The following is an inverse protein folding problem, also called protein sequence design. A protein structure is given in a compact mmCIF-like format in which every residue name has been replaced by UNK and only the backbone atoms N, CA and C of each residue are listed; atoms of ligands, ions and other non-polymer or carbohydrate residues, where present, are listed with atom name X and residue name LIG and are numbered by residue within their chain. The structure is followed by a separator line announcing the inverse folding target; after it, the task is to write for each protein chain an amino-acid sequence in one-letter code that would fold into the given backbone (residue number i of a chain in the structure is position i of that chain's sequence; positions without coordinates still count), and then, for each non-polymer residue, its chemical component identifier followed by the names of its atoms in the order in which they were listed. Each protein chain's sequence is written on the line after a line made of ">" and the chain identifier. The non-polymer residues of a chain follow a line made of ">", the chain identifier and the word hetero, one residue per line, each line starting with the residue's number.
data_IF_905811689095
#
_entry.id   IF_905811689095
#
_cell.length_a   1.000
_cell.length_b   1.000
_cell.length_c   1.000
_cell.angle_alpha   90.00
_cell.angle_beta   90.00
_cell.angle_gamma   90.00
#
_symmetry.space_group_name_H-M   'P 1'
#
loop_
_entity.id
_entity.type
_entity.pdbx_description
1 polymer ?
#
# COMPACT_ATOMS: atom_id res chain seq x y z
N UNK A 1 -15.81 -32.13 1.74
CA UNK A 1 -14.65 -33.41 1.92
C UNK A 1 -13.92 -32.71 1.98
N UNK A 2 -12.97 -33.94 2.34
CA UNK A 2 -11.21 -33.77 1.89
C UNK A 2 -10.72 -33.72 0.85
N UNK A 3 -9.49 -32.88 0.95
CA UNK A 3 -9.02 -32.09 -0.38
C UNK A 3 -9.90 -31.19 -1.68
N UNK A 4 -10.34 -30.14 -0.90
CA UNK A 4 -9.62 -29.14 -1.69
C UNK A 4 -8.54 -28.83 -1.91
N UNK A 5 -7.92 -29.20 -2.68
CA UNK A 5 -6.52 -29.43 -3.31
C UNK A 5 -6.59 -28.00 -3.55
N UNK A 6 -5.57 -27.53 -2.89
CA UNK A 6 -5.14 -26.38 -2.19
C UNK A 6 -3.99 -26.15 -3.68
N UNK A 7 -4.84 -25.69 -4.80
CA UNK A 7 -3.76 -25.51 -6.23
C UNK A 7 -3.02 -24.25 -6.08
N UNK A 8 -1.79 -24.52 -6.04
CA UNK A 8 -0.92 -23.00 -6.51
C UNK A 8 -0.68 -22.89 -7.23
N UNK A 9 -0.92 -21.63 -7.75
CA UNK A 9 -0.03 -21.33 -9.42
C UNK A 9 0.85 -20.96 -9.24
N UNK A 10 1.90 -20.87 -10.00
CA UNK A 10 3.56 -20.09 -10.07
C UNK A 10 3.11 -19.18 -11.11
N UNK A 11 3.59 -17.52 -11.13
CA UNK A 11 3.78 -16.98 -12.09
C UNK A 11 5.02 -17.23 -12.84
N UNK A 12 4.88 -17.05 -14.06
CA UNK A 12 6.25 -16.88 -15.13
C UNK A 12 5.79 -15.26 -15.81
N UNK A 13 6.25 -14.08 -14.88
CA UNK A 13 5.92 -12.82 -15.47
C UNK A 13 6.98 -12.62 -16.65
N UNK A 14 6.47 -11.83 -17.38
CA UNK A 14 7.33 -11.13 -18.25
C UNK A 14 7.54 -9.72 -18.25
N UNK A 15 8.83 -8.79 -18.38
CA UNK A 15 9.41 -7.89 -18.04
C UNK A 15 8.19 -7.07 -18.84
N UNK A 16 7.82 -5.42 -18.12
CA UNK A 16 7.45 -4.23 -18.82
C UNK A 16 8.17 -3.35 -18.49
N UNK A 17 8.01 -2.38 -17.61
CA UNK A 17 8.82 -1.59 -16.81
C UNK A 17 9.50 -1.28 -15.90
N UNK A 18 10.24 -0.06 -15.52
CA UNK A 18 10.55 -0.12 -13.67
C UNK A 18 10.33 1.58 -13.63
N UNK A 19 9.72 1.49 -12.03
CA UNK A 19 9.32 2.75 -11.69
C UNK A 19 10.43 2.58 -10.13
N UNK A 20 10.92 3.96 -10.27
CA UNK A 20 11.74 4.33 -9.65
C UNK A 20 11.73 5.49 -8.49
N UNK A 21 11.71 5.16 -7.36
CA UNK A 21 11.26 6.23 -6.18
C UNK A 21 12.65 5.88 -4.89
N UNK A 22 12.27 6.25 -3.95
CA UNK A 22 13.22 6.08 -2.59
C UNK A 22 11.99 5.50 -1.60
N UNK A 23 12.94 5.48 -0.74
CA UNK A 23 11.94 5.68 0.99
C UNK A 23 11.87 6.73 1.66
N UNK A 24 10.98 7.22 1.87
CA UNK A 24 10.55 8.42 3.18
C UNK A 24 10.91 8.12 4.66
N UNK A 25 9.62 6.63 4.65
CA UNK A 25 9.35 6.46 6.01
C UNK A 25 9.72 5.05 6.18
N UNK A 26 9.82 4.20 7.30
CA UNK A 26 9.21 2.98 7.66
C UNK A 26 9.13 2.67 8.85
N UNK A 27 8.44 1.59 9.44
CA UNK A 27 7.89 1.12 10.33
C UNK A 27 9.24 0.15 11.12
N UNK A 28 10.49 -0.09 9.99
CA UNK A 28 11.42 -1.08 10.43
C UNK A 28 12.76 -0.27 10.31
N UNK A 29 13.36 0.81 10.86
CA UNK A 29 14.07 1.98 10.20
C UNK A 29 15.28 1.04 10.12
N UNK A 30 15.63 0.11 10.83
CA UNK A 30 16.79 -0.91 10.78
C UNK A 30 17.23 -1.22 9.76
N UNK A 31 15.76 -1.88 9.07
CA UNK A 31 15.90 -2.57 7.76
C UNK A 31 15.82 -1.54 6.50
N UNK A 32 15.04 -0.45 6.87
CA UNK A 32 14.95 0.39 5.56
C UNK A 32 15.31 1.65 5.44
N UNK A 33 16.70 1.74 5.57
CA UNK A 33 17.30 3.28 5.32
C UNK A 33 16.86 4.57 5.15
N UNK A 34 15.94 5.99 5.28
CA UNK A 34 15.58 6.96 4.43
C UNK A 34 16.18 6.80 3.21
N UNK A 35 16.01 7.91 2.15
CA UNK A 35 16.05 7.09 0.89
C UNK A 35 16.79 6.98 0.02
N UNK A 36 17.16 5.43 0.73
CA UNK A 36 17.10 4.14 -0.06
C UNK A 36 16.68 3.83 -1.28
N UNK A 37 16.92 3.62 -2.57
CA UNK A 37 16.12 3.45 -3.69
C UNK A 37 15.41 2.11 -3.57
N UNK A 38 14.23 2.48 -3.93
CA UNK A 38 13.22 1.31 -4.32
C UNK A 38 12.96 1.36 -6.09
N UNK A 39 13.09 0.25 -6.37
CA UNK A 39 12.49 0.09 -7.89
C UNK A 39 11.13 -1.42 -7.99
N UNK A 40 10.50 -0.62 -8.21
CA UNK A 40 9.22 -1.52 -9.01
C UNK A 40 9.10 -2.21 -10.11
N UNK A 41 9.61 -3.38 -10.69
CA UNK A 41 9.38 -4.03 -11.92
C UNK A 41 8.07 -4.19 -12.42
N UNK A 42 6.90 -3.46 -12.71
CA UNK A 42 5.63 -3.77 -13.22
C UNK A 42 6.03 -4.98 -14.35
N UNK A 43 5.52 -5.78 -14.16
CA UNK A 43 5.61 -6.59 -14.88
C UNK A 43 4.55 -7.41 -15.19
N UNK A 44 4.09 -8.83 -16.04
CA UNK A 44 2.62 -9.08 -16.36
C UNK A 44 2.42 -10.56 -16.87
N UNK A 45 1.58 -11.16 -16.12
CA UNK A 45 1.29 -12.87 -16.26
C UNK A 45 -0.40 -13.02 -16.82
N UNK A 46 -0.38 -13.97 -17.78
CA UNK A 46 -1.86 -14.17 -18.08
C UNK A 46 -2.67 -14.46 -16.70
N UNK A 47 -2.08 -15.23 -15.74
CA UNK A 47 -2.62 -16.07 -14.98
C UNK A 47 -3.41 -14.64 -13.35
N UNK A 48 -2.79 -14.05 -14.08
CA UNK A 48 -3.10 -13.11 -13.02
C UNK A 48 -4.35 -12.40 -13.17
N UNK A 49 -5.51 -12.14 -12.39
CA UNK A 49 -7.21 -12.21 -12.80
C UNK A 49 -6.77 -10.41 -13.31
N UNK A 50 -7.88 -10.77 -14.22
CA UNK A 50 -8.11 -8.75 -15.09
C UNK A 50 -9.48 -8.63 -14.01
N UNK A 51 -9.68 -7.05 -14.48
CA UNK A 51 -11.29 -6.40 -14.12
C UNK A 51 -11.79 -6.98 -15.02
N UNK A 52 -13.33 -7.12 -14.72
CA UNK A 52 -14.30 -7.42 -15.04
C UNK A 52 -14.94 -7.34 -16.18
N UNK A 53 -14.87 -5.63 -16.16
CA UNK A 53 -15.30 -4.70 -16.91
C UNK A 53 -14.07 -3.86 -18.11
N UNK A 54 -13.73 -4.57 -19.19
CA UNK A 54 -12.64 -4.12 -20.16
C UNK A 54 -12.56 -2.71 -20.18
N UNK A 55 -11.46 -1.93 -20.24
CA UNK A 55 -11.17 -0.97 -20.62
C UNK A 55 -11.58 -0.07 -21.70
N UNK A 56 -12.32 0.83 -20.77
CA UNK A 56 -12.54 2.21 -21.45
C UNK A 56 -12.75 3.36 -21.33
N UNK A 57 -11.87 4.44 -21.31
CA UNK A 57 -11.42 5.63 -20.59
C UNK A 57 -12.71 6.42 -20.63
N UNK A 58 -14.13 6.67 -20.93
CA UNK A 58 -15.21 7.10 -21.19
C UNK A 58 -16.09 6.53 -19.78
N UNK A 59 -15.87 4.77 -19.29
CA UNK A 59 -16.25 4.12 -18.26
C UNK A 59 -15.87 4.54 -16.89
N UNK A 60 -14.58 3.59 -17.58
CA UNK A 60 -13.64 3.10 -16.58
C UNK A 60 -13.18 4.41 -15.45
N UNK A 61 -12.66 5.37 -16.15
CA UNK A 61 -12.42 6.28 -15.32
C UNK A 61 -12.90 7.05 -14.05
N UNK A 62 -14.85 7.00 -14.49
CA UNK A 62 -15.20 7.56 -13.32
C UNK A 62 -15.44 6.37 -12.00
N UNK A 63 -15.42 4.88 -13.11
CA UNK A 63 -15.55 3.71 -11.91
C UNK A 63 -14.14 4.00 -11.28
N UNK A 64 -13.35 4.33 -11.31
CA UNK A 64 -11.94 4.22 -10.68
C UNK A 64 -11.92 5.19 -9.51
N UNK A 65 -12.73 6.08 -10.31
CA UNK A 65 -13.07 7.42 -9.14
C UNK A 65 -14.16 7.28 -7.98
N UNK A 66 -14.87 6.58 -8.06
CA UNK A 66 -15.81 5.55 -7.13
C UNK A 66 -15.23 4.47 -6.50
N UNK A 67 -13.75 4.30 -7.02
CA UNK A 67 -13.25 3.07 -6.12
C UNK A 67 -14.29 1.68 -6.84
N UNK A 68 -14.67 1.98 -7.82
CA UNK A 68 -15.33 0.63 -8.57
C UNK A 68 -14.60 0.24 -9.48
N UNK A 69 -13.83 0.18 -10.00
CA UNK A 69 -12.86 -0.21 -10.57
C UNK A 69 -11.31 -0.14 -10.33
N UNK A 70 -10.65 -1.51 -10.64
CA UNK A 70 -9.18 -1.31 -10.24
C UNK A 70 -8.52 -2.31 -10.86
N UNK A 71 -6.86 -2.38 -11.20
CA UNK A 71 -6.23 -3.32 -11.92
C UNK A 71 -5.54 -4.45 -10.86
N UNK A 72 -6.06 -5.81 -10.77
CA UNK A 72 -5.35 -6.57 -9.35
C UNK A 72 -3.91 -6.84 -9.75
N UNK A 73 -3.85 -6.88 -8.94
CA UNK A 73 -1.82 -6.73 -8.78
C UNK A 73 -1.07 -7.64 -7.54
N UNK A 74 -0.28 -8.34 -8.32
CA UNK A 74 0.33 -9.09 -7.46
C UNK A 74 1.77 -8.65 -6.96
N UNK A 75 1.99 -8.35 -5.85
CA UNK A 75 3.80 -7.92 -5.52
C UNK A 75 4.10 -9.03 -5.14
N UNK A 76 5.36 -9.39 -5.39
CA UNK A 76 6.40 -10.49 -4.91
C UNK A 76 7.06 -10.05 -3.65
N UNK A 77 7.76 -11.27 -3.42
CA UNK A 77 8.45 -10.92 -1.98
C UNK A 77 10.05 -9.62 -2.16
N UNK A 78 10.00 -9.02 -1.20
CA UNK A 78 11.20 -7.98 -1.16
C UNK A 78 12.66 -8.50 -2.04
N UNK A 79 12.94 -8.27 -2.51
CA UNK A 79 14.26 -8.42 -3.42
C UNK A 79 15.45 -6.89 -2.87
N UNK A 80 16.85 -7.45 -2.45
CA UNK A 80 18.03 -6.55 -2.32
C UNK A 80 18.76 -6.88 -3.27
N UNK A 81 19.11 -5.46 -4.03
CA UNK A 81 19.69 -4.99 -4.84
C UNK A 81 20.90 -4.11 -4.19
N UNK A 82 22.21 -3.83 -5.06
CA UNK A 82 23.36 -2.87 -4.77
C UNK A 82 23.56 -2.32 -6.10
N UNK A 83 23.47 -1.17 -6.15
CA UNK A 83 24.21 -0.46 -7.22
C UNK A 83 25.46 -0.53 -7.19
N UNK A 84 26.03 0.35 -8.37
CA UNK A 84 27.63 0.23 -9.10
C UNK A 84 28.44 0.67 -7.41
N UNK A 85 27.51 1.46 -6.74
CA UNK A 85 28.42 2.04 -5.87
C UNK A 85 28.66 1.66 -4.34
N UNK A 86 28.03 0.24 -4.38
CA UNK A 86 27.56 -0.32 -3.63
C UNK A 86 26.36 0.15 -2.39
N UNK A 87 25.42 1.09 -3.12
CA UNK A 87 24.20 1.65 -2.10
C UNK A 87 23.37 0.47 -2.59
N UNK A 88 22.45 0.26 -1.29
CA UNK A 88 21.54 -0.42 -1.29
C UNK A 88 20.34 -0.63 -2.00
N UNK A 89 19.32 -1.09 -2.12
CA UNK A 89 18.50 -0.83 -3.17
C UNK A 89 17.10 -2.02 -2.74
N UNK A 90 16.23 -1.93 -2.92
CA UNK A 90 14.94 -2.65 -2.64
C UNK A 90 14.68 -2.59 -4.29
N UNK A 91 13.77 -4.02 -4.36
CA UNK A 91 13.22 -4.23 -5.52
C UNK A 91 11.75 -4.77 -5.26
N UNK A 92 11.09 -4.88 -6.06
CA UNK A 92 9.75 -5.36 -5.87
C UNK A 92 9.08 -5.66 -7.58
N UNK A 93 8.63 -6.65 -7.36
CA UNK A 93 7.55 -7.01 -8.68
C UNK A 93 6.45 -7.07 -8.35
N UNK A 94 5.44 -6.14 -8.91
CA UNK A 94 3.95 -5.88 -8.96
C UNK A 94 3.74 -6.55 -10.57
N UNK A 95 3.03 -7.82 -10.35
CA UNK A 95 2.16 -9.12 -12.07
C UNK A 95 0.99 -7.77 -11.57
N UNK A 96 0.63 -7.47 -12.73
CA UNK A 96 -0.78 -7.41 -13.38
C UNK A 96 -0.96 -8.53 -14.39
N UNK A 97 -2.50 -8.47 -14.93
CA UNK A 97 -2.64 -8.94 -15.82
C UNK A 97 -2.32 -8.37 -17.51
N UNK A 98 -1.86 -9.32 -18.49
CA UNK A 98 -1.02 -9.01 -19.57
C UNK A 98 -2.21 -7.85 -20.27
N UNK A 99 -3.43 -8.25 -20.22
CA UNK A 99 -4.56 -7.68 -20.66
C UNK A 99 -4.55 -6.24 -20.80
N UNK A 100 -4.53 -5.91 -19.53
CA UNK A 100 -4.53 -4.83 -18.51
C UNK A 100 -3.24 -3.87 -18.49
N UNK A 101 -2.04 -4.80 -18.86
CA UNK A 101 -0.81 -4.24 -19.01
C UNK A 101 -0.65 -3.57 -20.62
N UNK A 102 -1.23 -4.47 -21.68
CA UNK A 102 -2.18 -3.89 -23.08
C UNK A 102 -2.47 -2.46 -22.90
N UNK A 103 -3.23 -2.50 -21.93
CA UNK A 103 -4.26 -1.01 -22.00
C UNK A 103 -3.27 0.14 -21.48
N UNK A 104 -2.73 0.00 -20.44
CA UNK A 104 -1.33 0.84 -19.84
C UNK A 104 -0.74 1.61 -20.89
N UNK A 105 0.00 0.28 -21.88
CA UNK A 105 0.96 0.76 -22.51
C UNK A 105 0.27 1.65 -23.97
N UNK A 106 -0.95 1.90 -24.09
CA UNK A 106 -1.95 2.42 -24.94
C UNK A 106 -2.45 3.52 -24.42
N UNK A 107 -2.82 3.64 -22.53
CA UNK A 107 -3.29 4.95 -22.01
C UNK A 107 -2.47 5.35 -20.85
N UNK A 108 -1.77 6.70 -21.25
CA UNK A 108 -0.81 6.80 -20.58
C UNK A 108 -1.64 7.53 -18.88
N UNK A 109 -2.89 8.31 -18.66
CA UNK A 109 -3.35 8.38 -17.65
C UNK A 109 -3.92 6.84 -16.71
N UNK A 110 -3.95 5.77 -17.36
CA UNK A 110 -4.11 4.44 -16.45
C UNK A 110 -3.05 3.85 -16.18
N UNK A 111 -1.87 4.36 -17.40
CA UNK A 111 -0.61 3.83 -16.46
C UNK A 111 -0.26 4.51 -15.20
N UNK A 112 -0.18 6.35 -15.52
CA UNK A 112 0.29 6.77 -14.53
C UNK A 112 -1.11 6.62 -13.14
N UNK A 113 -2.18 6.06 -13.43
CA UNK A 113 -2.81 5.42 -11.95
C UNK A 113 -2.16 3.97 -11.48
N UNK A 114 -1.57 3.24 -12.52
CA UNK A 114 -1.66 1.57 -12.04
C UNK A 114 0.03 1.87 -11.48
N UNK A 115 0.80 3.12 -11.94
CA UNK A 115 2.03 3.09 -10.98
C UNK A 115 1.89 3.75 -9.87
N UNK A 116 0.83 4.14 -9.14
CA UNK A 116 0.25 4.89 -7.71
C UNK A 116 -0.01 3.32 -7.34
N UNK A 117 -1.09 2.47 -8.01
CA UNK A 117 -1.34 1.26 -7.27
C UNK A 117 -0.49 -0.12 -7.04
N UNK A 118 1.00 0.39 -7.77
CA UNK A 118 1.93 -0.16 -7.54
C UNK A 118 2.61 0.36 -6.31
N UNK A 119 2.51 1.67 -6.30
CA UNK A 119 3.39 2.38 -5.39
C UNK A 119 2.94 1.97 -3.90
N UNK A 120 1.40 2.29 -3.65
CA UNK A 120 0.72 1.87 -2.59
C UNK A 120 0.52 0.62 -1.74
N UNK A 121 0.50 -0.82 -2.87
CA UNK A 121 0.58 -1.95 -2.84
C UNK A 121 2.13 -2.41 -1.70
N UNK A 122 2.74 -1.71 -2.76
CA UNK A 122 4.60 -2.06 -1.46
C UNK A 122 4.62 -1.07 -0.51
N UNK A 123 4.08 -0.03 -0.28
CA UNK A 123 3.92 0.54 0.87
C UNK A 123 2.94 -0.22 2.08
N UNK A 124 1.64 -0.78 1.62
CA UNK A 124 0.87 -1.73 2.59
C UNK A 124 1.39 -2.86 2.53
N UNK A 125 2.09 -3.50 1.56
CA UNK A 125 3.14 -4.59 2.12
C UNK A 125 3.89 -4.87 2.81
N UNK A 126 4.86 -3.86 2.63
CA UNK A 126 5.89 -3.45 3.52
C UNK A 126 5.79 -2.55 4.87
N UNK A 127 4.93 -1.73 5.21
CA UNK A 127 4.66 -0.57 5.94
C UNK A 127 5.53 0.36 5.85
N UNK A 128 5.93 0.53 4.31
CA UNK A 128 6.70 1.77 4.17
C UNK A 128 6.09 2.68 3.34
N UNK A 129 6.63 4.05 3.47
CA UNK A 129 5.92 5.04 2.86
C UNK A 129 6.97 5.93 1.89
N UNK A 130 6.74 5.67 0.51
CA UNK A 130 7.23 5.89 -0.47
C UNK A 130 7.52 7.59 -1.25
N UNK A 131 8.49 7.47 -1.60
CA UNK A 131 7.86 9.17 -2.59
C UNK A 131 7.21 8.72 -3.52
N UNK A 132 6.39 9.95 -4.14
CA UNK A 132 5.51 10.15 -4.85
C UNK A 132 6.09 10.39 -6.36
N UNK A 133 7.35 11.33 -6.13
CA UNK A 133 7.89 11.70 -7.28
C UNK A 133 8.81 10.68 -8.14
N UNK A 134 8.24 9.64 -8.34
CA UNK A 134 8.80 8.87 -9.43
C UNK A 134 9.41 9.23 -10.91
N UNK A 135 10.32 8.26 -11.36
CA UNK A 135 10.43 7.72 -12.29
C UNK A 135 10.64 6.40 -13.56
N UNK A 136 10.79 6.44 -14.46
CA UNK A 136 10.40 5.49 -15.17
C UNK A 136 11.97 5.43 -15.77
N UNK A 137 13.05 4.49 -15.75
CA UNK A 137 13.78 4.03 -16.25
C UNK A 137 14.32 3.63 -17.22
N UNK A 138 15.44 3.77 -18.66
CA UNK A 138 15.41 2.91 -19.96
C UNK A 138 15.70 1.42 -19.70
N UNK A 139 14.57 0.94 -18.74
CA UNK A 139 15.22 -0.73 -18.54
C UNK A 139 13.27 -1.26 -18.30
N UNK A 140 13.73 -2.51 -19.11
CA UNK A 140 11.91 -3.61 -18.75
C UNK A 140 11.72 -4.54 -17.72
N UNK A 141 12.88 -4.62 -16.62
CA UNK A 141 12.85 -5.03 -15.84
C UNK A 141 14.47 -4.68 -15.03
N UNK A 142 14.52 -4.64 -13.53
CA UNK A 142 15.24 -4.19 -12.60
C UNK A 142 15.73 -5.74 -12.08
N UNK A 143 16.94 -6.83 -12.46
CA UNK A 143 17.01 -8.02 -12.51
C UNK A 143 16.37 -9.07 -13.00
N UNK A 144 16.23 -10.12 -12.07
CA UNK A 144 15.65 -11.46 -12.56
C UNK A 144 13.87 -11.05 -11.95
N UNK A 145 13.02 -11.22 -12.84
CA UNK A 145 11.45 -11.56 -11.87
C UNK A 145 11.24 -12.75 -11.07
N UNK A 146 10.11 -12.49 -10.08
CA UNK A 146 10.29 -13.73 -9.42
C UNK A 146 8.87 -14.30 -9.64
N UNK A 147 9.14 -15.44 -9.70
CA UNK A 147 8.04 -16.64 -9.79
C UNK A 147 7.71 -16.83 -8.48
N UNK A 148 6.49 -15.63 -8.59
CA UNK A 148 5.70 -15.61 -7.32
C UNK A 148 4.99 -16.68 -7.17
N UNK A 149 5.09 -18.31 -6.10
CA UNK A 149 3.76 -19.14 -6.29
C UNK A 149 2.94 -18.63 -4.94
N UNK A 150 1.05 -18.77 -4.99
CA UNK A 150 0.09 -18.13 -4.87
C UNK A 150 -1.07 -19.20 -4.77
N UNK A 151 -1.72 -19.08 -3.84
CA UNK A 151 -3.05 -19.75 -3.41
C UNK A 151 -4.00 -19.48 -4.71
N UNK A 152 -4.78 -19.80 -5.39
CA UNK A 152 -5.97 -19.87 -6.36
C UNK A 152 -6.80 -19.16 -5.53
N UNK A 153 -7.19 -19.00 -4.16
CA UNK A 153 -8.24 -17.99 -3.33
C UNK A 153 -7.23 -17.15 -3.26
N UNK A 154 -6.44 -16.73 -3.32
CA UNK A 154 -5.70 -15.19 -3.29
C UNK A 154 -5.83 -14.63 -5.22
N UNK A 155 -6.43 -15.27 -5.61
CA UNK A 155 -6.43 -14.89 -7.30
C UNK A 155 -7.77 -14.10 -7.38
N UNK A 156 -8.85 -15.59 -6.32
CA UNK A 156 -10.25 -14.92 -6.75
C UNK A 156 -10.46 -13.69 -5.73
N UNK A 157 -10.18 -13.79 -4.49
CA UNK A 157 -10.26 -13.02 -3.11
C UNK A 157 -10.23 -11.84 -3.49
N UNK A 158 -9.64 -10.80 -4.39
CA UNK A 158 -9.86 -9.53 -4.65
C UNK A 158 -8.73 -8.41 -4.73
N UNK A 159 -8.58 -7.78 -5.56
CA UNK A 159 -7.37 -6.54 -5.55
C UNK A 159 -7.23 -5.55 -4.60
N UNK A 160 -6.50 -4.79 -4.60
CA UNK A 160 -5.90 -3.85 -3.48
C UNK A 160 -7.25 -3.13 -2.88
N UNK A 161 -8.44 -2.37 -3.48
CA UNK A 161 -9.31 -2.32 -2.68
C UNK A 161 -10.04 -3.11 -1.32
N UNK A 162 -9.93 -4.42 -1.86
CA UNK A 162 -10.59 -4.96 -1.03
C UNK A 162 -10.13 -5.41 0.28
N UNK A 163 -8.55 -5.57 0.43
CA UNK A 163 -7.46 -5.40 1.25
C UNK A 163 -7.37 -4.29 1.80
N UNK A 164 -7.50 -2.94 1.28
CA UNK A 164 -7.38 -1.78 1.64
C UNK A 164 -8.76 -1.93 3.02
N UNK A 165 -9.83 -2.37 2.33
CA UNK A 165 -10.99 -1.88 3.04
C UNK A 165 -10.99 -2.92 4.30
N UNK A 166 -10.66 -4.20 3.99
CA UNK A 166 -10.32 -5.04 4.90
C UNK A 166 -9.33 -4.38 6.06
N UNK A 167 -8.23 -3.93 5.48
CA UNK A 167 -7.53 -2.96 6.73
C UNK A 167 -8.23 -1.81 7.39
N UNK A 168 -8.87 -1.15 6.91
CA UNK A 168 -9.63 0.41 7.35
C UNK A 168 -10.77 -0.60 8.22
N UNK A 169 -11.24 -1.70 8.44
CA UNK A 169 -12.10 -2.13 8.77
C UNK A 169 -11.81 -2.38 10.17
N UNK A 170 -10.45 -3.09 9.91
CA UNK A 170 -10.34 -3.88 11.15
C UNK A 170 -9.68 -2.69 12.16
N UNK A 171 -8.75 -1.88 11.88
CA UNK A 171 -8.67 -0.64 12.35
C UNK A 171 -9.68 0.36 13.00
N UNK A 172 -10.77 0.49 12.37
CA UNK A 172 -12.09 1.28 12.61
C UNK A 172 -12.53 0.20 13.91
N UNK A 173 -12.80 -1.19 13.63
CA UNK A 173 -13.00 -2.25 15.12
C UNK A 173 -11.52 -2.01 15.98
N UNK A 174 -10.36 -1.70 15.91
CA UNK A 174 -9.99 -1.74 17.31
C UNK A 174 -10.01 -0.56 18.02
N UNK A 175 -10.37 0.94 17.11
CA UNK A 175 -11.05 1.90 17.64
C UNK A 175 -12.14 1.63 18.56
N UNK A 176 -12.96 1.22 18.19
CA UNK A 176 -13.94 0.98 18.63
C UNK A 176 -14.38 0.42 19.74
N UNK A 177 -13.20 -0.89 19.71
CA UNK A 177 -12.82 -1.15 20.83
C UNK A 177 -11.98 -0.52 22.12
N UNK A 178 -11.07 0.00 21.97
CA UNK A 178 -10.48 1.50 22.35
C UNK A 178 -11.43 2.30 23.26
N UNK A 179 -12.60 2.91 22.26
CA UNK A 179 -13.52 3.76 23.28
C UNK A 179 -14.64 2.99 24.33
N UNK A 180 -14.77 1.84 24.17
CA UNK A 180 -15.14 0.59 24.78
C UNK A 180 -15.32 0.66 25.66
N UNK A 181 -13.75 0.23 25.90
CA UNK A 181 -13.10 0.12 27.11
C UNK A 181 -12.92 1.48 28.01
N UNK A 182 -12.76 2.72 27.72
CA UNK A 182 -13.07 3.54 28.16
C UNK A 182 -14.54 3.87 28.68
N UNK A 183 -15.22 3.56 28.28
CA UNK A 183 -16.82 3.65 28.33
C UNK A 183 -16.96 2.71 29.24
N UNK A 184 -16.67 1.40 29.97
CA UNK A 184 -16.60 0.79 30.96
C UNK A 184 -16.38 0.99 32.09
N UNK A 185 -16.08 2.29 32.74
CA UNK A 185 -16.15 3.32 34.02
C UNK A 185 -17.00 4.12 34.02
N UNK A 186 -18.45 3.39 34.39
CA UNK A 186 -19.71 4.39 34.59
C UNK A 186 -19.00 5.66 35.51
N UNK A 187 -19.12 6.47 34.31
CA UNK A 187 -19.45 7.81 35.07
C UNK A 187 -20.75 8.44 34.59
N UNK A 188 -21.40 8.76 35.26
CA UNK A 188 -22.71 8.88 35.36
C UNK A 188 -23.00 10.30 34.27
N UNK A 189 -23.96 10.27 33.27
CA UNK A 189 -24.26 10.84 31.74
C UNK A 189 -24.52 12.76 32.24
N UNK A 190 -24.04 12.93 33.02
CA UNK A 190 -24.73 14.46 33.90
C UNK A 190 -23.89 15.29 34.09
N UNK A 191 -22.45 15.33 34.15
CA UNK A 191 -21.68 16.68 34.19
C UNK A 191 -20.31 16.09 33.55
N UNK A 192 -21.14 17.64 32.57
CA UNK A 192 -19.29 18.07 32.15
C UNK A 192 -18.79 18.62 32.69
N UNK A 193 -16.81 18.39 32.52
CA UNK A 193 -16.06 18.80 33.45
C UNK A 193 -16.13 20.06 32.98
N UNK A 194 -16.34 21.02 34.82
CA UNK A 194 -15.92 22.48 34.65
C UNK A 194 -14.79 22.81 34.35
N UNK A 195 -14.46 23.05 33.44
CA UNK A 195 -13.23 23.82 32.81
C UNK A 195 -12.67 25.22 33.49
N UNK A 196 -13.69 25.84 34.33
CA UNK A 196 -13.75 27.58 34.70
C UNK A 196 -13.52 26.87 36.29
N UNK A 197 -13.21 26.29 36.92
CA UNK A 197 -13.28 26.57 38.32
C UNK A 197 -11.71 26.75 38.84
N UNK A 198 -11.12 27.82 38.52
CA UNK A 198 -9.90 28.72 38.76
C UNK A 198 -10.64 29.32 39.83
N UNK A 199 -10.39 29.37 41.28
CA UNK A 199 -11.19 29.96 41.64
C UNK A 199 -10.12 29.98 43.51
N UNK A 200 -8.71 30.41 43.71
CA UNK A 200 -8.68 30.92 44.96
C UNK A 200 -8.90 30.35 45.84
N UNK A 201 -7.37 29.41 46.28
CA UNK A 201 -6.59 29.60 48.19
C UNK A 201 -5.45 29.46 47.46
N UNK A 202 -4.91 30.68 48.25
CA UNK A 202 -3.29 30.76 47.35
C UNK A 202 -2.40 29.72 48.09
N UNK A 203 -1.35 30.29 47.78
CA UNK A 203 -0.07 30.51 48.72
C UNK A 203 1.49 31.07 47.58
N UNK A 204 1.76 32.11 47.89
CA UNK A 204 2.69 33.23 47.59
C UNK A 204 4.14 32.00 46.64
N UNK A 205 4.20 32.75 45.24
CA UNK A 205 5.94 33.57 45.36
C UNK A 205 5.64 33.79 44.08
N UNK A 206 6.19 35.18 43.80
CA UNK A 206 6.80 35.95 42.54
C UNK A 206 8.05 35.78 42.43
N UNK A 207 8.57 35.30 41.18
CA UNK A 207 9.70 35.52 40.34
C UNK A 207 9.74 35.35 38.98
N UNK A 208 9.67 36.73 38.33
CA UNK A 208 10.01 37.69 36.90
C UNK A 208 11.33 37.19 36.43
N UNK A 209 11.63 36.33 35.49
CA UNK A 209 12.04 37.54 34.33
C UNK A 209 12.60 37.09 33.20
N UNK A 210 12.38 37.44 31.84
CA UNK A 210 12.76 37.30 30.60
C UNK A 210 14.03 37.12 30.27
N UNK A 211 14.54 36.13 29.75
CA UNK A 211 15.78 36.70 29.25
C UNK A 211 15.78 36.69 27.87
#
# INVERSE_FOLDING_TARGET
>A
SMEEIQRSITLDPRPGFVVKTKILESREPFKYGVSTKVFINVCHDNQVPRPAIAFDPSIVFPLIIKNEWEIPLIVSNEKQDRDKKGQPSFVYDCCINEKSFQWCQTNVDLRSILIEWCIEAVEMMYELTLERESSIPKMLSKGELSKTQIKQSELTEGGLQKKLQQLKANETLGLIEELKDENSNEEDPGQLPDLMNINNNGQNKPLIEEI
#
